data_IF_011841999982
#
_entry.id   IF_011841999982
#
_cell.length_a   1.000
_cell.length_b   1.000
_cell.length_c   1.000
_cell.angle_alpha   90.00
_cell.angle_beta   90.00
_cell.angle_gamma   90.00
#
_symmetry.space_group_name_H-M   'P 1'
#
loop_
_entity.id
_entity.type
_entity.pdbx_description
1 polymer ?
#
# COMPACT_ATOMS: atom_id res chain seq x y z
N UNK A 1 25.42 -7.02 -9.17
CA UNK A 1 26.69 -6.45 -8.21
C UNK A 1 26.36 -6.48 -7.00
N UNK A 2 25.12 -6.06 -6.10
CA UNK A 2 25.42 -5.75 -5.14
C UNK A 2 24.67 -6.84 -4.48
N UNK A 3 23.64 -7.89 -4.81
CA UNK A 3 23.35 -8.75 -4.37
C UNK A 3 24.52 -10.24 -4.16
N UNK A 4 25.34 -10.27 -4.68
CA UNK A 4 26.45 -10.84 -4.59
C UNK A 4 27.57 -10.16 -3.44
N UNK A 5 27.63 -8.98 -3.13
CA UNK A 5 28.33 -8.04 -2.10
C UNK A 5 27.74 -8.29 -1.17
N UNK A 6 26.38 -8.36 -0.78
CA UNK A 6 25.35 -8.37 0.33
C UNK A 6 25.08 -10.27 0.89
N UNK A 7 25.81 -10.86 0.10
CA UNK A 7 26.22 -12.53 0.61
C UNK A 7 27.57 -13.12 1.15
N UNK A 8 28.41 -11.83 0.85
CA UNK A 8 29.65 -11.82 1.66
C UNK A 8 29.72 -11.98 2.87
N UNK A 9 30.38 -13.04 3.42
CA UNK A 9 30.40 -12.90 4.94
C UNK A 9 31.57 -12.12 5.43
N UNK A 10 31.31 -11.63 6.78
CA UNK A 10 32.11 -10.55 7.84
C UNK A 10 31.90 -11.61 9.23
N UNK A 11 32.99 -11.20 10.06
CA UNK A 11 33.35 -11.88 11.49
C UNK A 11 32.57 -10.60 12.26
N UNK A 12 31.87 -10.95 13.11
CA UNK A 12 31.74 -9.82 14.43
C UNK A 12 31.92 -10.32 15.60
N UNK A 13 32.69 -9.61 16.01
CA UNK A 13 32.79 -10.28 17.87
C UNK A 13 32.02 -9.60 18.59
N UNK A 14 30.50 -10.09 18.91
CA UNK A 14 29.63 -9.62 20.12
C UNK A 14 29.65 -10.47 21.31
N UNK A 15 29.57 -9.72 22.44
CA UNK A 15 29.51 -10.49 24.06
C UNK A 15 31.03 -11.75 23.92
N UNK A 16 31.91 -10.98 23.59
CA UNK A 16 33.10 -11.98 23.19
C UNK A 16 33.68 -12.92 22.45
N UNK A 17 32.11 -13.60 21.98
CA UNK A 17 32.05 -14.71 20.61
C UNK A 17 32.27 -14.04 19.32
N UNK A 18 32.80 -14.70 18.71
CA UNK A 18 33.14 -14.50 17.20
C UNK A 18 31.60 -14.85 16.54
N UNK A 19 30.67 -14.44 15.74
CA UNK A 19 29.67 -14.48 14.91
C UNK A 19 30.07 -14.29 13.60
N UNK A 20 29.63 -15.06 12.90
CA UNK A 20 29.83 -15.09 11.13
C UNK A 20 28.50 -14.72 10.53
N UNK A 21 28.10 -13.53 9.79
CA UNK A 21 27.08 -13.50 9.34
C UNK A 21 27.18 -12.70 7.87
N UNK A 22 26.45 -12.64 6.95
CA UNK A 22 26.77 -12.02 5.74
C UNK A 22 26.38 -10.71 6.21
N UNK A 23 26.50 -9.70 5.53
CA UNK A 23 26.37 -8.31 5.05
C UNK A 23 24.93 -8.04 5.48
N UNK A 24 24.48 -8.78 4.14
CA UNK A 24 22.59 -8.60 4.59
C UNK A 24 22.27 -8.76 6.19
N UNK A 25 22.49 -10.14 6.87
CA UNK A 25 22.10 -10.18 8.05
C UNK A 25 22.89 -9.66 9.14
N UNK A 26 24.21 -8.82 8.69
CA UNK A 26 24.64 -7.79 9.72
C UNK A 26 23.48 -6.41 9.19
N UNK A 27 23.35 -6.17 8.04
CA UNK A 27 22.64 -4.78 8.19
C UNK A 27 21.03 -5.00 9.22
N UNK A 28 20.55 -5.98 8.89
CA UNK A 28 19.22 -6.52 9.09
C UNK A 28 19.12 -6.10 10.79
N UNK A 29 20.27 -7.06 11.59
CA UNK A 29 20.72 -7.01 12.77
C UNK A 29 20.63 -5.44 13.15
N UNK A 30 21.53 -4.88 12.41
CA UNK A 30 21.49 -3.31 12.81
C UNK A 30 20.95 -2.87 12.95
N UNK A 31 19.45 -2.73 11.95
CA UNK A 31 18.09 -2.15 11.77
C UNK A 31 17.19 -2.70 13.15
N UNK A 32 17.03 -3.97 13.35
CA UNK A 32 16.46 -4.33 14.21
C UNK A 32 16.68 -3.81 15.79
N UNK A 33 17.94 -3.93 16.06
CA UNK A 33 18.73 -3.44 17.20
C UNK A 33 18.46 -1.99 17.56
N UNK A 34 18.79 -1.51 16.62
CA UNK A 34 18.59 0.17 16.44
C UNK A 34 16.85 0.56 17.19
N UNK A 35 15.73 -0.24 16.42
CA UNK A 35 14.66 0.08 16.65
C UNK A 35 14.32 -0.79 17.72
N UNK A 36 15.05 -1.54 18.00
CA UNK A 36 14.68 -1.88 19.58
C UNK A 36 15.19 -0.96 20.97
N UNK A 37 15.88 -0.33 20.78
CA UNK A 37 16.71 0.78 21.30
C UNK A 37 16.05 1.79 21.38
N UNK A 38 14.83 2.19 20.53
CA UNK A 38 13.74 3.20 20.20
C UNK A 38 14.48 4.09 19.26
N UNK A 39 15.24 3.88 18.11
CA UNK A 39 15.30 4.75 17.00
C UNK A 39 14.17 4.60 16.11
N UNK A 40 14.19 5.57 16.02
CA UNK A 40 12.51 6.04 15.00
C UNK A 40 12.69 5.84 13.86
N UNK A 41 13.93 5.77 13.58
CA UNK A 41 14.29 6.01 11.79
C UNK A 41 13.92 4.39 11.74
N UNK A 42 14.94 3.44 12.70
CA UNK A 42 14.93 2.23 11.83
C UNK A 42 13.75 1.52 12.52
N UNK A 43 12.56 2.23 13.67
CA UNK A 43 11.27 1.98 13.27
C UNK A 43 10.73 2.26 12.28
N UNK A 44 10.81 3.55 11.55
CA UNK A 44 9.63 3.67 10.40
C UNK A 44 10.09 3.00 9.11
N UNK A 45 11.94 2.38 9.51
CA UNK A 45 12.60 1.56 8.08
C UNK A 45 11.78 0.30 7.94
N UNK A 46 11.05 -0.18 9.42
CA UNK A 46 11.02 -1.79 9.62
C UNK A 46 8.91 -1.28 9.16
N UNK A 47 8.64 -0.73 9.51
CA UNK A 47 6.70 0.04 9.60
C UNK A 47 6.61 -0.07 7.97
N UNK A 48 7.44 0.20 7.21
CA UNK A 48 7.56 0.97 5.73
C UNK A 48 7.46 -0.51 5.32
N UNK A 49 8.71 -1.47 5.40
CA UNK A 49 8.76 -2.51 4.94
C UNK A 49 7.73 -3.56 5.47
N UNK A 50 6.97 -3.55 6.19
CA UNK A 50 6.06 -4.61 6.70
C UNK A 50 4.87 -3.92 6.03
N UNK A 51 4.41 -2.64 5.67
CA UNK A 51 3.25 -1.95 5.29
C UNK A 51 2.95 -2.21 3.34
N UNK A 52 4.20 -2.30 2.80
CA UNK A 52 4.83 -3.07 1.51
C UNK A 52 4.14 -3.89 1.49
N UNK A 53 4.35 -4.98 1.88
CA UNK A 53 3.84 -5.89 2.33
C UNK A 53 2.53 -6.74 2.24
N UNK A 54 1.95 -6.07 3.60
CA UNK A 54 0.68 -5.88 3.65
C UNK A 54 -0.37 -5.53 2.60
N UNK A 55 0.43 -4.33 1.91
CA UNK A 55 -0.34 -3.91 0.64
C UNK A 55 -0.53 -4.52 -0.57
N UNK A 56 0.48 -5.15 -0.58
CA UNK A 56 1.16 -6.05 -1.81
C UNK A 56 0.16 -7.58 -1.60
N UNK A 57 0.54 -8.25 -0.35
CA UNK A 57 -0.94 -9.11 -0.23
C UNK A 57 -2.03 -8.76 -0.24
N UNK A 58 -2.98 -7.57 0.14
CA UNK A 58 -3.77 -7.19 -0.27
C UNK A 58 -4.45 -6.90 -1.51
N UNK A 59 -3.63 -6.74 -2.11
CA UNK A 59 -3.59 -7.12 -3.64
C UNK A 59 -3.92 -7.99 -4.39
N UNK A 60 -2.89 -8.86 -3.95
CA UNK A 60 -3.25 -10.27 -4.39
C UNK A 60 -4.13 -11.13 -3.69
N UNK A 61 -5.30 -10.79 -2.71
CA UNK A 61 -6.29 -11.02 -2.55
C UNK A 61 -7.41 -10.12 -2.95
N UNK A 62 -7.23 -9.36 -3.62
CA UNK A 62 -8.22 -8.46 -4.23
C UNK A 62 -9.18 -8.74 -5.82
N UNK A 63 -8.51 -10.14 -5.91
CA UNK A 63 -9.12 -11.04 -7.11
C UNK A 63 -10.36 -12.51 -6.51
N UNK A 64 -10.11 -12.49 -5.25
CA UNK A 64 -10.83 -13.88 -4.38
C UNK A 64 -11.98 -12.92 -3.78
N UNK A 65 -13.48 -13.50 -4.55
CA UNK A 65 -14.92 -14.22 -3.82
C UNK A 65 -14.99 -14.20 -2.38
N UNK A 66 -15.16 -13.35 -1.71
CA UNK A 66 -14.84 -13.70 -0.13
C UNK A 66 -16.40 -14.62 0.36
N UNK A 67 -16.67 -16.04 0.59
CA UNK A 67 -17.98 -16.19 0.47
C UNK A 67 -18.14 -15.64 1.99
N UNK A 68 -18.52 -14.98 2.81
CA UNK A 68 -18.86 -14.35 4.05
C UNK A 68 -20.04 -15.68 4.06
N UNK A 69 -19.98 -16.23 5.58
CA UNK A 69 -21.13 -16.50 6.52
C UNK A 69 -22.42 -15.51 7.17
N UNK A 70 -23.20 -15.93 7.75
CA UNK A 70 -24.38 -15.08 7.75
C UNK A 70 -24.04 -14.25 8.87
N UNK A 71 -22.92 -14.19 9.43
CA UNK A 71 -22.68 -13.42 10.65
C UNK A 71 -21.65 -12.04 10.03
N UNK A 72 -20.95 -13.09 9.19
CA UNK A 72 -20.08 -12.33 8.54
C UNK A 72 -20.33 -10.93 7.79
N UNK A 73 -21.35 -11.12 6.77
CA UNK A 73 -22.51 -10.52 5.74
C UNK A 73 -22.98 -9.48 7.37
N UNK A 74 -23.88 -9.65 8.35
CA UNK A 74 -24.26 -8.85 8.71
C UNK A 74 -23.77 -7.81 9.66
N UNK A 75 -22.41 -8.36 10.03
CA UNK A 75 -20.99 -7.60 10.29
C UNK A 75 -20.44 -6.38 9.35
N UNK A 76 -20.32 -6.71 7.93
CA UNK A 76 -20.17 -5.91 7.29
C UNK A 76 -21.30 -5.34 6.68
N UNK A 77 -22.33 -5.18 6.98
CA UNK A 77 -24.07 -4.57 6.54
C UNK A 77 -23.57 -3.42 7.43
N UNK A 78 -23.27 -4.17 8.72
CA UNK A 78 -23.82 -2.85 10.30
C UNK A 78 -22.36 -1.55 9.72
N UNK A 79 -21.21 -2.41 9.41
CA UNK A 79 -19.93 -1.47 8.78
C UNK A 79 -20.55 -0.33 7.97
N UNK A 80 -21.01 -0.98 6.18
CA UNK A 80 -21.61 -0.09 5.37
C UNK A 80 -22.49 0.64 6.00
N UNK A 81 -23.25 0.75 6.31
CA UNK A 81 -24.33 1.74 7.20
C UNK A 81 -23.80 2.14 8.37
N UNK A 82 -22.34 2.37 8.92
CA UNK A 82 -21.89 3.34 9.85
C UNK A 82 -21.10 4.17 8.76
N UNK A 83 -20.67 3.63 7.98
CA UNK A 83 -19.56 4.62 7.07
C UNK A 83 -20.92 5.47 6.32
N UNK A 84 -22.13 5.10 6.14
CA UNK A 84 -22.85 6.23 5.30
C UNK A 84 -22.36 5.63 3.88
N UNK A 85 -23.24 6.02 2.86
CA UNK A 85 -23.09 5.98 1.48
C UNK A 85 -21.69 6.92 1.35
N UNK A 86 -20.99 6.41 0.44
CA UNK A 86 -20.37 6.87 -0.10
C UNK A 86 -20.83 8.30 -0.93
N UNK A 87 -20.32 9.65 -0.44
CA UNK A 87 -20.49 11.32 -0.72
C UNK A 87 -20.74 10.97 -2.40
N UNK A 88 -21.65 11.35 -3.05
CA UNK A 88 -21.69 11.39 -4.20
C UNK A 88 -20.89 12.29 -4.88
N UNK A 89 -20.45 11.34 -5.63
CA UNK A 89 -18.64 12.43 -6.52
C UNK A 89 -19.78 12.72 -7.92
N UNK A 90 -19.79 13.96 -7.59
CA UNK A 90 -20.47 14.71 -8.58
C UNK A 90 -20.30 14.28 -9.82
N UNK A 91 -21.38 13.65 -10.43
CA UNK A 91 -21.48 13.32 -12.08
C UNK A 91 -20.72 14.20 -12.53
N UNK A 92 -19.81 13.25 -13.38
CA UNK A 92 -18.71 14.56 -14.48
C UNK A 92 -19.70 14.73 -15.85
N UNK A 93 -20.93 14.75 -16.16
CA UNK A 93 -22.03 14.93 -17.29
C UNK A 93 -22.34 16.21 -17.21
N UNK A 94 -21.89 17.25 -16.46
CA UNK A 94 -21.95 18.15 -17.43
C UNK A 94 -21.56 18.11 -18.52
N UNK A 95 -20.92 18.13 -19.80
CA UNK A 95 -21.05 18.43 -21.11
C UNK A 95 -21.19 20.07 -21.05
N UNK A 96 -20.15 20.50 -21.54
CA UNK A 96 -20.10 22.30 -21.53
C UNK A 96 -20.50 22.89 -23.16
N UNK A 97 -20.69 21.88 -24.07
CA UNK A 97 -20.96 22.05 -25.35
C UNK A 97 -22.30 22.30 -25.75
N UNK A 98 -23.08 23.50 -25.23
CA UNK A 98 -23.99 23.73 -25.92
C UNK A 98 -23.86 25.12 -26.84
N UNK A 99 -22.83 24.45 -27.90
CA UNK A 99 -22.99 25.72 -29.13
C UNK A 99 -23.97 25.62 -30.00
N UNK A 100 -25.14 26.64 -29.85
CA UNK A 100 -26.67 26.59 -30.66
C UNK A 100 -26.06 27.37 -31.69
N UNK A 101 -25.21 26.45 -32.34
CA UNK A 101 -25.39 27.60 -34.06
C UNK A 101 -26.49 26.94 -34.84
N UNK A 102 -27.77 27.45 -34.60
CA UNK A 102 -29.11 27.65 -35.33
C UNK A 102 -28.98 27.83 -37.21
N UNK A 103 -28.31 27.31 -37.71
CA UNK A 103 -28.35 27.71 -39.30
C UNK A 103 -29.94 28.27 -39.64
N UNK A 104 -30.15 29.54 -39.63
CA UNK A 104 -31.38 29.79 -40.39
C UNK A 104 -31.19 30.32 -42.04
N UNK A 105 -30.84 29.48 -42.90
CA UNK A 105 -31.28 29.83 -44.03
C UNK A 105 -32.07 31.17 -44.68
N UNK A 106 -31.87 32.09 -44.73
CA UNK A 106 -33.02 33.08 -46.11
C UNK A 106 -33.34 32.50 -47.41
N UNK A 107 -34.77 32.20 -46.85
CA UNK A 107 -35.27 32.07 -48.66
C UNK A 107 -35.20 32.73 -49.43
N UNK A 108 -34.41 33.31 -50.54
CA UNK A 108 -34.86 34.36 -51.57
C UNK A 108 -35.64 34.27 -52.36
N UNK A 109 -36.44 35.34 -52.31
CA UNK A 109 -37.32 35.46 -53.37
C UNK A 109 -37.76 37.05 -53.67
#
# INVERSE_FOLDING_TARGET
>A
MVKRELASKVTLVQGGREIRLTKEELIVQTIVNGAIKGDHRKIDLLARHNVIRLVDAQSEAAGEEFDLDADGRDALQALIDLMGPPADKDDPDEDPDKEEDDDRDEPVA
#
